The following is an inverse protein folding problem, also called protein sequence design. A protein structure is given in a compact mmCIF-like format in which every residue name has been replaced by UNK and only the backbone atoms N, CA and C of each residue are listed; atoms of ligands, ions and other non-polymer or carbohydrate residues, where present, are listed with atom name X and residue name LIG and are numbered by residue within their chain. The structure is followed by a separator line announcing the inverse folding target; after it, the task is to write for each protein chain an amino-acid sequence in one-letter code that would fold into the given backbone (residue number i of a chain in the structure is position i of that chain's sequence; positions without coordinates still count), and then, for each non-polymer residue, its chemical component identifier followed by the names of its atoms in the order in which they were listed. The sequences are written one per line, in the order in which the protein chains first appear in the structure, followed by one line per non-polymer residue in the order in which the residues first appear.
data_IF_483588030317
#
_entry.id   IF_483588030317
#
_cell.length_a   1.000
_cell.length_b   1.000
_cell.length_c   1.000
_cell.angle_alpha   90.00
_cell.angle_beta   90.00
_cell.angle_gamma   90.00
#
_symmetry.space_group_name_H-M   'P 1'
#
loop_
_entity.id
_entity.type
_entity.pdbx_description
1 polymer ?
#
# COMPACT_ATOMS: atom_id res chain seq x y z
N UNK A 1 -5.66 1.98 -10.00
CA UNK A 1 -5.89 2.87 -9.28
C UNK A 1 -5.80 2.72 -7.83
N UNK A 2 -4.90 2.75 -6.75
CA UNK A 2 -5.38 1.89 -5.16
C UNK A 2 -5.65 3.07 -4.78
N UNK A 3 -6.18 2.68 -3.48
CA UNK A 3 -6.85 3.91 -2.66
C UNK A 3 -6.07 3.58 -1.37
N UNK A 4 -6.40 4.93 -0.41
CA UNK A 4 -6.12 4.87 0.96
C UNK A 4 -6.74 4.05 1.76
N UNK A 5 -6.07 2.64 2.55
CA UNK A 5 -6.53 1.91 3.50
C UNK A 5 -7.13 2.64 4.70
N UNK A 6 -7.09 3.80 5.47
CA UNK A 6 -8.20 4.48 6.15
C UNK A 6 -9.07 5.15 5.60
N UNK A 7 -8.65 6.41 4.66
CA UNK A 7 -9.96 7.26 4.20
C UNK A 7 -10.45 6.84 2.87
N UNK A 8 -10.26 5.94 2.18
CA UNK A 8 -11.01 5.66 0.90
C UNK A 8 -10.28 6.31 0.33
N UNK A 9 -9.95 7.63 -0.05
CA UNK A 9 -9.48 8.53 -0.98
C UNK A 9 -8.73 7.99 -2.26
N UNK A 10 -8.88 8.21 -3.30
CA UNK A 10 -7.72 7.52 -4.26
C UNK A 10 -6.53 8.18 -4.46
N UNK A 11 -5.65 7.00 -4.77
CA UNK A 11 -4.15 7.48 -4.62
C UNK A 11 -3.55 7.58 -6.01
N UNK A 12 -2.55 7.72 -6.71
CA UNK A 12 -1.85 7.58 -8.19
C UNK A 12 -1.07 6.53 -8.19
N UNK A 13 -0.14 6.96 -6.68
CA UNK A 13 0.63 5.94 -6.51
C UNK A 13 0.94 5.67 -5.39
N UNK A 14 1.33 3.98 -4.56
CA UNK A 14 1.07 3.76 -3.52
C UNK A 14 2.44 4.36 -3.23
N UNK A 15 3.72 3.57 -3.52
CA UNK A 15 5.18 3.43 -3.47
C UNK A 15 5.72 4.84 -4.12
N UNK A 16 6.92 5.45 -4.08
CA UNK A 16 7.57 6.16 -4.88
C UNK A 16 9.25 5.88 -4.45
N UNK A 17 9.68 5.12 -5.56
CA UNK A 17 11.57 5.28 -5.44
C UNK A 17 12.14 6.66 -5.23
N UNK A 18 12.72 6.74 -3.82
CA UNK A 18 12.97 7.90 -3.97
C UNK A 18 14.05 8.29 -5.16
N UNK A 19 14.05 9.41 -5.95
CA UNK A 19 14.52 9.97 -7.08
C UNK A 19 16.28 10.44 -6.38
N UNK A 20 16.64 9.68 -5.18
CA UNK A 20 18.07 10.44 -5.04
C UNK A 20 18.83 9.50 -4.80
N UNK A 21 19.65 9.70 -5.49
CA UNK A 21 21.06 8.73 -5.64
C UNK A 21 21.74 7.49 -5.74
N UNK A 22 22.31 7.21 -6.95
CA UNK A 22 23.27 5.95 -7.30
C UNK A 22 23.71 5.21 -6.21
N UNK A 23 23.17 5.05 -4.78
CA UNK A 23 23.96 4.23 -3.87
C UNK A 23 22.80 3.94 -3.22
N UNK A 24 22.78 2.37 -3.94
CA UNK A 24 22.36 1.61 -3.49
C UNK A 24 21.38 1.15 -2.52
N UNK A 25 20.95 2.06 -1.48
CA UNK A 25 19.35 1.76 -1.01
C UNK A 25 18.12 1.83 -1.75
N UNK A 26 17.19 0.77 -2.10
CA UNK A 26 15.82 1.07 -2.52
C UNK A 26 15.40 1.53 -1.43
N UNK A 27 15.51 2.91 -1.19
CA UNK A 27 14.34 3.63 -0.21
C UNK A 27 13.44 3.79 -0.91
N UNK A 28 12.83 2.97 -0.63
CA UNK A 28 10.85 2.74 -1.44
C UNK A 28 10.10 4.15 0.05
N UNK A 29 9.64 5.13 -0.34
CA UNK A 29 9.27 6.20 0.51
C UNK A 29 7.35 5.42 -0.05
N UNK A 30 6.97 4.86 1.14
CA UNK A 30 5.50 5.07 1.20
C UNK A 30 5.08 6.79 0.95
N UNK A 31 3.68 6.59 -0.07
CA UNK A 31 2.65 7.78 -0.02
C UNK A 31 2.09 8.38 0.75
N UNK A 32 2.57 9.43 1.46
CA UNK A 32 1.43 9.43 2.60
C UNK A 32 -0.09 10.58 1.96
N UNK A 33 -1.10 9.63 2.44
CA UNK A 33 -2.11 10.49 2.14
C UNK A 33 -2.73 11.88 2.35
N UNK A 34 -3.53 12.76 1.19
CA UNK A 34 -3.31 13.90 1.64
C UNK A 34 -4.19 14.36 2.52
N UNK A 35 -5.49 13.64 2.36
CA UNK A 35 -6.72 13.29 3.31
C UNK A 35 -6.46 13.31 4.51
N UNK A 36 -5.68 12.19 5.17
CA UNK A 36 -5.81 11.77 6.40
C UNK A 36 -4.73 11.99 7.05
N UNK A 37 -3.67 12.26 6.05
CA UNK A 37 -2.34 12.22 6.97
C UNK A 37 -1.69 11.01 7.33
N UNK A 38 -1.93 10.14 7.39
CA UNK A 38 -1.60 8.95 7.45
C UNK A 38 -0.90 7.96 5.96
N UNK A 39 -0.27 6.65 5.98
CA UNK A 39 0.47 6.13 5.35
C UNK A 39 -0.74 5.36 4.32
N UNK A 40 -0.40 5.93 3.28
CA UNK A 40 -1.91 4.97 2.28
C UNK A 40 -2.19 3.60 2.35
N UNK A 41 -1.06 2.86 2.49
CA UNK A 41 -0.85 1.66 2.76
C UNK A 41 -0.07 1.29 3.52
N UNK A 42 0.11 0.69 4.73
CA UNK A 42 1.18 0.15 5.72
C UNK A 42 1.84 -1.18 5.22
N UNK A 43 0.56 -2.34 4.76
CA UNK A 43 0.82 -3.55 4.76
C UNK A 43 1.53 -3.90 3.41
N UNK A 44 1.70 -3.19 2.17
CA UNK A 44 3.20 -3.30 1.77
C UNK A 44 4.46 -3.58 1.79
N UNK A 45 4.87 -2.50 3.28
CA UNK A 45 6.11 -3.65 3.93
C UNK A 45 5.75 -4.65 5.08
N UNK A 46 4.84 -4.84 5.43
CA UNK A 46 4.56 -5.58 6.53
C UNK A 46 4.83 -7.50 5.88
N UNK A 47 5.21 -8.11 6.63
CA UNK A 47 4.94 -9.11 6.11
C UNK A 47 3.66 -10.13 5.95
N UNK A 48 3.31 -11.06 5.44
CA UNK A 48 2.19 -11.31 5.62
C UNK A 48 1.07 -12.19 6.45
N UNK A 49 2.34 -12.66 7.33
CA UNK A 49 1.52 -12.87 8.84
C UNK A 49 1.15 -12.03 9.47
N UNK A 50 1.42 -10.27 9.56
CA UNK A 50 0.80 -9.61 9.92
C UNK A 50 -0.14 -9.06 9.32
N UNK A 51 -0.79 -9.51 7.66
CA UNK A 51 -1.84 -9.59 6.91
C UNK A 51 -2.46 -10.24 7.59
N UNK A 52 -2.11 -11.74 8.03
CA UNK A 52 -2.94 -12.83 8.27
C UNK A 52 -3.79 -12.51 9.82
N UNK A 53 -2.83 -11.87 10.63
CA UNK A 53 -3.61 -11.49 12.39
C UNK A 53 -4.34 -10.54 11.88
N UNK A 54 -3.94 -9.34 11.43
CA UNK A 54 -5.30 -8.22 10.85
C UNK A 54 -6.61 -8.96 9.69
N UNK A 55 -6.46 -9.43 9.15
CA UNK A 55 -7.12 -10.53 8.60
C UNK A 55 -8.01 -11.39 9.65
N UNK A 56 -7.65 -11.73 10.31
CA UNK A 56 -8.50 -12.74 11.34
C UNK A 56 -9.12 -11.83 12.31
N UNK A 57 -8.73 -10.21 12.74
CA UNK A 57 -9.14 -9.48 13.63
C UNK A 57 -10.35 -8.94 12.32
N UNK A 58 -10.48 -9.13 11.48
CA UNK A 58 -11.82 -8.68 10.52
C UNK A 58 -11.20 -6.85 10.47
N UNK A 59 -9.89 -6.48 10.74
CA UNK A 59 -9.75 -4.80 10.51
C UNK A 59 -9.86 -4.61 8.81
N UNK A 60 -10.99 -3.05 8.80
CA UNK A 60 -11.36 -3.29 7.51
C UNK A 60 -9.95 -2.17 6.65
N UNK A 61 -8.73 -2.31 7.11
CA UNK A 61 -8.11 -1.83 6.80
C UNK A 61 -7.41 -2.58 6.00
N UNK A 62 -7.50 -4.06 6.13
CA UNK A 62 -6.80 -5.36 5.65
C UNK A 62 -7.79 -5.71 4.13
N UNK A 63 -8.96 -5.73 4.40
CA UNK A 63 -9.39 -5.99 3.51
C UNK A 63 -9.79 -4.44 2.00
N UNK A 64 -9.49 -3.39 2.63
CA UNK A 64 -9.54 -2.63 1.73
C UNK A 64 -7.85 -2.38 0.95
N UNK A 65 -6.84 -2.83 1.32
CA UNK A 65 -5.73 -3.46 0.90
C UNK A 65 -5.67 -4.37 -0.13
N UNK A 66 -6.18 -5.89 0.14
CA UNK A 66 -6.71 -6.77 -0.18
C UNK A 66 -7.42 -7.16 -1.44
N UNK A 67 -8.64 -5.93 -1.47
CA UNK A 67 -9.69 -5.40 -2.56
C UNK A 67 -9.31 -4.41 -3.96
N UNK A 68 -8.18 -3.81 -3.21
CA UNK A 68 -7.97 -2.15 -4.19
C UNK A 68 -6.75 -2.38 -4.85
N UNK A 69 -5.38 -2.31 -3.08
CA UNK A 69 -4.48 -2.67 -3.97
C UNK A 69 -3.38 -3.81 -3.49
N UNK A 70 -4.22 -5.23 -3.80
CA UNK A 70 -3.49 -6.15 -4.39
C UNK A 70 -3.69 -6.77 -5.42
N UNK A 71 -5.30 -7.03 -5.65
CA UNK A 71 -6.46 -7.44 -6.78
C UNK A 71 -5.71 -6.84 -7.72
N UNK A 72 -5.37 -5.65 -8.17
CA UNK A 72 -5.53 -4.44 -9.36
C UNK A 72 -3.93 -4.35 -9.29
N UNK A 73 -2.95 -4.53 -8.58
CA UNK A 73 -1.70 -5.61 -9.24
C UNK A 73 -1.26 -6.72 -10.07
N UNK A 74 -2.16 -7.92 -9.28
CA UNK A 74 -1.79 -8.92 -10.35
C UNK A 74 -2.83 -8.76 -11.66
N UNK A 75 -3.55 -7.91 -12.39
CA UNK A 75 -3.72 -7.63 -13.26
C UNK A 75 -2.64 -6.99 -14.13
N UNK A 76 -1.70 -5.99 -13.74
CA UNK A 76 -0.28 -6.19 -14.11
C UNK A 76 0.95 -7.18 -14.70
N UNK A 77 0.83 -7.87 -14.24
CA UNK A 77 1.56 -9.39 -14.34
C UNK A 77 1.03 -10.07 -15.34
N UNK A 78 0.11 -10.12 -16.05
CA UNK A 78 -0.19 -10.35 -17.20
C UNK A 78 -0.62 -9.99 -18.62
N UNK A 79 -0.03 -8.69 -18.51
CA UNK A 79 -0.44 -7.95 -20.11
C UNK A 79 0.97 -7.46 -20.52
#
# INVERSE_FOLDING_TARGET
MPICIECRHPVKTLWREGAGDKSGGHNIRLTVCKNCGRFCDKYVEHDFVVLFIDLVLIKPQVYRHLLHNTLMKDEDEFA
#
